data_IF_326836968588
#
_entry.id   IF_326836968588
#
_cell.length_a   1.000
_cell.length_b   1.000
_cell.length_c   1.000
_cell.angle_alpha   90.00
_cell.angle_beta   90.00
_cell.angle_gamma   90.00
#
_symmetry.space_group_name_H-M   'P 1'
#
loop_
_entity.id
_entity.type
_entity.pdbx_description
1 polymer ?
#
# COMPACT_ATOMS: atom_id res chain seq x y z
N UNK A 1 -0.81 26.62 16.25
CA UNK A 1 -0.89 25.28 15.57
C UNK A 1 0.05 25.37 14.60
N UNK A 2 0.77 24.29 14.42
CA UNK A 2 1.92 23.85 13.45
C UNK A 2 1.07 24.19 11.60
N UNK A 3 2.00 25.09 10.91
CA UNK A 3 1.15 25.14 8.94
C UNK A 3 0.80 23.39 8.93
N UNK A 4 1.57 22.59 9.31
CA UNK A 4 1.59 21.55 8.86
C UNK A 4 -0.04 20.82 8.78
N UNK A 5 -0.59 20.91 10.38
CA UNK A 5 -1.50 20.34 10.41
C UNK A 5 -2.94 20.93 10.35
N UNK A 6 -2.29 22.17 10.23
CA UNK A 6 -3.87 22.98 9.48
C UNK A 6 -3.93 22.36 7.88
N UNK A 7 -2.88 22.24 7.18
CA UNK A 7 -2.86 21.95 5.72
C UNK A 7 -3.40 20.54 5.52
N UNK A 8 -3.19 19.37 6.66
CA UNK A 8 -3.50 18.15 6.45
C UNK A 8 -5.05 17.68 7.00
N UNK A 9 -5.36 18.92 8.17
CA UNK A 9 -6.42 18.92 8.52
C UNK A 9 -7.65 19.24 7.34
N UNK A 10 -7.60 20.01 6.44
CA UNK A 10 -7.64 20.92 5.20
C UNK A 10 -8.19 19.68 4.55
N UNK A 11 -7.25 19.10 3.98
CA UNK A 11 -7.09 18.09 2.96
C UNK A 11 -7.79 16.75 3.35
N UNK A 12 -8.26 16.15 4.28
CA UNK A 12 -8.64 15.24 4.59
C UNK A 12 -9.96 15.48 4.49
N UNK A 13 -10.38 16.81 5.30
CA UNK A 13 -12.28 17.23 5.42
C UNK A 13 -12.61 17.53 3.53
N UNK A 14 -11.53 18.46 3.22
CA UNK A 14 -11.52 17.99 1.46
C UNK A 14 -12.28 16.42 0.63
N UNK A 15 -11.62 15.97 1.00
CA UNK A 15 -11.20 14.20 0.10
C UNK A 15 -12.36 13.62 0.82
N UNK A 16 -12.50 13.66 2.31
CA UNK A 16 -13.82 12.88 3.18
C UNK A 16 -14.81 13.29 2.46
N UNK A 17 -15.19 14.26 1.57
CA UNK A 17 -16.39 14.82 1.01
C UNK A 17 -16.57 14.28 -0.44
N UNK A 18 -15.46 13.34 -0.71
CA UNK A 18 -15.27 12.82 -2.31
C UNK A 18 -16.10 11.65 -2.23
N UNK A 19 -16.90 11.57 -3.23
CA UNK A 19 -17.58 10.15 -3.69
C UNK A 19 -17.13 9.08 -3.52
N UNK A 20 -15.61 9.37 -4.01
CA UNK A 20 -14.90 7.84 -4.30
C UNK A 20 -14.38 7.28 -3.00
N UNK A 21 -14.15 7.91 -2.17
CA UNK A 21 -13.60 7.79 -0.89
C UNK A 21 -14.45 6.59 -0.50
N UNK A 22 -16.00 7.09 -0.24
CA UNK A 22 -17.04 6.36 -0.06
C UNK A 22 -17.30 5.26 -0.61
N UNK A 23 -17.14 4.92 -1.91
CA UNK A 23 -16.84 3.66 -2.82
C UNK A 23 -15.88 3.64 -2.44
N UNK A 24 -14.47 3.63 -2.30
CA UNK A 24 -13.90 2.69 -1.54
C UNK A 24 -14.32 2.17 -0.23
N UNK A 25 -14.93 3.02 0.39
CA UNK A 25 -14.87 1.97 2.20
C UNK A 25 -16.04 1.10 1.90
N UNK A 26 -17.20 1.86 0.69
CA UNK A 26 -18.06 0.43 0.62
C UNK A 26 -17.85 -0.80 -0.23
N UNK A 27 -16.79 -0.34 -0.95
CA UNK A 27 -16.44 -1.32 -1.60
C UNK A 27 -15.75 -2.56 -0.87
N UNK A 28 -14.58 -1.88 0.21
CA UNK A 28 -14.16 -3.00 0.86
C UNK A 28 -14.83 -3.78 2.29
N UNK A 29 -16.03 -3.16 2.31
CA UNK A 29 -17.49 -3.88 3.29
C UNK A 29 -18.34 -4.26 2.57
N UNK A 30 -18.17 -4.23 1.30
CA UNK A 30 -19.29 -5.40 1.15
C UNK A 30 -18.46 -6.67 0.95
N UNK A 31 -17.07 -6.69 0.40
CA UNK A 31 -16.03 -7.87 0.07
C UNK A 31 -16.03 -8.65 1.27
N UNK A 32 -15.72 -7.52 2.08
CA UNK A 32 -15.40 -8.21 3.57
C UNK A 32 -16.86 -9.20 4.29
N UNK A 33 -17.91 -8.00 4.12
CA UNK A 33 -18.89 -8.81 4.22
C UNK A 33 -19.47 -9.85 3.25
N UNK A 34 -18.93 -10.38 2.38
CA UNK A 34 -19.50 -11.32 1.07
C UNK A 34 -18.35 -12.34 1.83
N UNK A 35 -17.46 -12.11 1.80
CA UNK A 35 -15.96 -13.40 1.64
C UNK A 35 -16.15 -13.88 3.23
N UNK A 36 -16.80 -13.31 4.43
CA UNK A 36 -16.95 -13.82 5.58
C UNK A 36 -18.48 -14.66 5.72
N UNK A 37 -19.52 -14.21 4.90
CA UNK A 37 -20.97 -14.68 4.66
C UNK A 37 -21.01 -16.35 3.60
N UNK A 38 -19.93 -16.59 3.01
CA UNK A 38 -19.59 -17.38 2.31
C UNK A 38 -18.87 -18.12 2.94
N UNK A 39 -17.68 -17.89 3.43
CA UNK A 39 -16.92 -18.87 4.29
C UNK A 39 -16.89 -18.90 6.06
N UNK A 40 -16.95 -20.63 6.15
CA UNK A 40 -16.87 -21.18 7.79
C UNK A 40 -15.12 -20.64 8.29
N UNK A 41 -14.46 -20.55 7.56
CA UNK A 41 -13.30 -20.48 8.06
C UNK A 41 -12.55 -19.20 7.35
N UNK A 42 -12.10 -18.82 9.05
CA UNK A 42 -11.55 -17.29 9.01
C UNK A 42 -10.17 -16.97 8.75
N UNK A 43 -9.73 -17.82 8.89
CA UNK A 43 -7.91 -18.18 7.53
C UNK A 43 -8.11 -18.09 6.35
N UNK A 44 -9.37 -18.50 5.73
CA UNK A 44 -9.69 -18.42 3.98
C UNK A 44 -10.20 -16.95 3.96
N UNK A 45 -11.02 -16.35 4.91
CA UNK A 45 -11.64 -15.33 5.14
C UNK A 45 -10.01 -13.98 5.16
N UNK A 46 -8.98 -14.46 5.68
CA UNK A 46 -8.44 -13.25 5.84
C UNK A 46 -7.25 -13.17 4.77
N UNK A 47 -6.95 -14.77 4.25
CA UNK A 47 -6.44 -14.67 2.97
C UNK A 47 -7.16 -14.15 1.66
N UNK A 48 -8.39 -14.67 1.80
CA UNK A 48 -8.90 -13.59 0.67
C UNK A 48 -8.66 -12.65 0.45
N UNK A 49 -8.84 -11.72 1.57
CA UNK A 49 -9.45 -10.12 1.81
C UNK A 49 -7.78 -9.29 1.65
N UNK A 50 -6.85 -10.41 1.98
CA UNK A 50 -5.29 -9.96 1.29
C UNK A 50 -5.27 -9.87 0.23
N UNK A 51 -5.54 -11.26 -0.72
CA UNK A 51 -5.29 -11.29 -1.90
C UNK A 51 -6.15 -9.76 -3.15
N UNK A 52 -7.72 -9.54 -2.16
CA UNK A 52 -7.78 -8.67 -2.20
C UNK A 52 -7.57 -7.12 -2.39
N UNK A 53 -6.93 -7.31 -1.40
CA UNK A 53 -5.84 -5.80 -0.59
C UNK A 53 -5.10 -5.69 -1.27
N UNK A 54 -4.43 -6.97 -1.59
CA UNK A 54 -2.80 -6.45 -2.60
C UNK A 54 -2.67 -5.47 -4.31
N UNK A 55 -4.10 -6.17 -4.45
CA UNK A 55 -4.12 -5.59 -5.80
C UNK A 55 -5.15 -3.97 -6.02
N UNK A 56 -6.03 -4.29 -5.17
CA UNK A 56 -6.70 -2.72 -5.42
C UNK A 56 -6.22 -1.96 -4.24
N UNK A 57 -5.29 -2.06 -3.25
CA UNK A 57 -5.26 -1.17 -2.59
C UNK A 57 -4.09 -0.06 -3.62
N UNK A 58 -2.79 -0.65 -3.81
CA UNK A 58 -1.98 -0.10 -4.77
C UNK A 58 -2.20 0.39 -5.87
N UNK A 59 -3.33 -0.14 -6.45
CA UNK A 59 -4.02 0.07 -8.07
C UNK A 59 -4.88 2.33 -7.33
N UNK A 60 -5.40 1.94 -6.24
CA UNK A 60 -6.53 2.76 -5.60
C UNK A 60 -5.37 3.72 -5.80
N UNK A 61 -4.12 3.57 -4.54
CA UNK A 61 -3.56 4.72 -4.37
C UNK A 61 -2.44 5.08 -5.00
N UNK A 62 -2.25 4.86 -6.00
CA UNK A 62 -1.41 5.21 -7.33
C UNK A 62 -2.12 6.25 -8.37
N UNK A 63 -3.41 5.45 -8.35
CA UNK A 63 -4.36 6.50 -9.19
C UNK A 63 -4.74 7.82 -8.38
N UNK A 64 -5.45 7.52 -7.23
CA UNK A 64 -5.75 8.82 -6.37
C UNK A 64 -4.83 9.58 -6.30
N UNK A 65 -3.67 8.95 -5.95
CA UNK A 65 -2.23 10.28 -5.54
C UNK A 65 -1.73 10.79 -7.02
N UNK A 66 -1.85 10.64 -7.45
CA UNK A 66 -1.65 11.04 -8.80
C UNK A 66 -2.66 12.17 -9.47
N UNK A 67 -3.78 11.71 -9.47
CA UNK A 67 -4.86 12.64 -9.99
C UNK A 67 -4.63 13.45 -8.67
N UNK A 68 -4.84 13.47 -7.65
CA UNK A 68 -5.15 14.23 -6.34
C UNK A 68 -3.92 15.44 -6.46
N UNK A 69 -2.60 15.06 -6.87
CA UNK A 69 -1.89 15.85 -7.10
C UNK A 69 -2.01 16.83 -8.75
N UNK A 70 -2.39 16.58 -9.56
CA UNK A 70 -2.75 17.10 -10.97
C UNK A 70 -3.97 18.28 -10.62
N UNK A 71 -5.26 18.03 -10.01
CA UNK A 71 -6.15 18.13 -9.59
C UNK A 71 -5.92 19.78 -8.57
N UNK A 72 -4.80 19.29 -7.81
CA UNK A 72 -4.76 20.24 -7.10
C UNK A 72 -3.46 21.03 -7.18
N UNK A 73 -3.39 21.75 -8.57
CA UNK A 73 -2.33 22.24 -8.84
C UNK A 73 -2.41 23.91 -8.50
N UNK A 74 -3.88 24.28 -9.06
CA UNK A 74 -4.10 25.74 -8.56
C UNK A 74 -4.09 26.32 -7.16
N UNK A 75 -4.46 24.74 -6.30
CA UNK A 75 -4.27 25.38 -5.02
C UNK A 75 -3.12 25.23 -4.57
N UNK A 76 -1.90 24.46 -4.66
CA UNK A 76 -0.47 24.36 -4.60
C UNK A 76 0.04 25.94 -5.05
N UNK A 77 -0.43 26.20 -6.03
CA UNK A 77 0.15 27.44 -6.65
C UNK A 77 -0.24 28.74 -5.77
N UNK A 78 -1.10 28.89 -5.41
CA UNK A 78 -2.48 29.61 -4.36
C UNK A 78 -1.79 29.95 -3.24
N UNK A 79 -1.39 28.71 -2.75
CA UNK A 79 -0.99 28.19 -1.18
C UNK A 79 0.52 28.99 -1.38
N UNK A 80 1.57 28.99 -2.47
CA UNK A 80 2.87 28.97 -2.40
C UNK A 80 3.14 30.64 -2.27
N UNK A 81 2.03 30.89 -3.11
CA UNK A 81 2.20 32.73 -2.52
C UNK A 81 2.11 33.10 -1.35
N UNK A 82 1.58 32.09 -0.80
CA UNK A 82 1.75 32.47 0.80
C UNK A 82 3.13 32.24 1.28
N UNK A 83 3.55 32.49 2.22
CA UNK A 83 4.76 32.80 3.49
C UNK A 83 5.35 31.16 3.90
N UNK A 84 4.73 30.25 3.28
CA UNK A 84 4.68 28.53 3.69
C UNK A 84 5.65 27.51 2.41
N UNK A 85 6.73 27.45 3.56
CA UNK A 85 7.66 26.30 3.52
C UNK A 85 6.81 25.02 1.94
N UNK A 86 7.52 24.61 1.33
CA UNK A 86 7.35 24.22 -0.13
C UNK A 86 7.50 22.65 0.62
N UNK A 87 8.43 22.11 1.51
CA UNK A 87 8.47 21.27 1.82
C UNK A 87 7.09 20.80 3.06
N UNK A 88 6.87 21.61 3.46
CA UNK A 88 5.42 21.75 4.54
C UNK A 88 4.40 21.04 3.72
N UNK A 89 4.16 22.06 2.66
CA UNK A 89 2.59 22.08 1.76
C UNK A 89 3.22 20.43 1.01
N UNK A 90 4.13 19.76 0.58
CA UNK A 90 4.22 18.56 0.11
C UNK A 90 3.87 17.49 0.94
N UNK A 91 4.20 17.85 2.32
CA UNK A 91 4.18 16.76 3.37
C UNK A 91 2.89 16.66 4.09
N UNK A 92 1.96 17.84 3.80
CA UNK A 92 0.64 18.01 3.96
C UNK A 92 -0.27 17.26 3.09
N UNK A 93 0.12 18.06 1.40
CA UNK A 93 -0.83 16.96 0.63
C UNK A 93 -0.50 15.36 0.77
N UNK A 94 0.68 15.11 1.09
CA UNK A 94 0.71 13.44 1.24
C UNK A 94 -0.06 12.63 2.13
N UNK A 95 0.11 13.37 3.69
CA UNK A 95 -0.26 13.01 4.85
C UNK A 95 -1.55 13.03 4.63
N UNK A 96 -1.99 13.86 3.67
CA UNK A 96 -3.84 14.35 3.50
C UNK A 96 -4.06 13.35 2.87
N UNK A 97 -3.48 12.81 2.13
CA UNK A 97 -4.29 11.13 1.21
C UNK A 97 -3.74 10.34 1.71
N UNK A 98 -2.96 10.10 2.25
CA UNK A 98 -2.57 8.81 2.64
C UNK A 98 -3.13 8.23 3.70
N UNK A 99 -3.86 9.48 5.04
CA UNK A 99 -4.67 8.99 6.50
C UNK A 99 -6.38 9.16 6.14
N UNK A 100 -6.59 9.51 4.91
CA UNK A 100 -8.22 9.21 4.74
C UNK A 100 -8.12 7.55 3.81
N UNK A 101 -7.27 7.24 2.71
CA UNK A 101 -7.29 5.97 2.23
C UNK A 101 -7.00 4.79 3.08
N UNK A 102 -6.07 5.13 4.13
CA UNK A 102 -5.68 3.81 4.86
C UNK A 102 -7.21 4.43 6.14
N UNK A 103 -7.75 5.22 6.58
CA UNK A 103 -9.06 5.07 7.46
C UNK A 103 -9.92 4.41 6.62
N UNK A 104 -10.44 4.84 5.51
CA UNK A 104 -11.41 4.17 4.33
C UNK A 104 -10.71 2.63 4.69
N UNK A 105 -9.75 2.75 4.42
CA UNK A 105 -9.88 0.45 4.21
C UNK A 105 -9.88 0.11 5.35
N UNK A 106 -9.40 0.50 6.53
CA UNK A 106 -9.29 -0.20 7.79
C UNK A 106 -11.18 0.02 8.31
N UNK A 107 -11.54 1.11 8.21
CA UNK A 107 -13.09 1.22 8.41
C UNK A 107 -13.91 0.34 7.17
N UNK A 108 -13.61 0.05 6.18
CA UNK A 108 -14.25 -1.02 5.60
C UNK A 108 -14.30 -2.17 5.47
N UNK A 109 -12.63 -2.74 6.09
CA UNK A 109 -12.97 -4.34 6.67
C UNK A 109 -12.75 -4.63 7.68
N UNK A 110 -13.17 -3.20 8.92
CA UNK A 110 -13.07 -3.28 10.16
C UNK A 110 -14.71 -3.79 10.51
N UNK A 111 -15.55 -3.18 10.09
CA UNK A 111 -16.88 -3.18 10.49
C UNK A 111 -17.20 -4.33 10.45
N UNK A 112 -17.34 -4.97 9.28
CA UNK A 112 -17.98 -6.10 8.64
C UNK A 112 -17.09 -7.52 9.76
N UNK A 113 -15.76 -7.69 9.88
CA UNK A 113 -14.84 -8.45 10.68
C UNK A 113 -15.36 -8.19 12.48
N UNK A 114 -16.26 -7.23 12.62
CA UNK A 114 -16.54 -6.67 14.05
C UNK A 114 -18.19 -7.50 14.06
N UNK A 115 -18.94 -7.10 13.16
CA UNK A 115 -20.04 -7.78 12.90
C UNK A 115 -20.54 -8.83 12.98
N UNK A 116 -20.05 -9.66 12.22
CA UNK A 116 -19.72 -10.84 11.93
C UNK A 116 -18.71 -11.67 12.30
N UNK A 117 -18.16 -11.30 12.92
CA UNK A 117 -16.84 -12.46 13.55
C UNK A 117 -17.21 -12.93 14.42
N UNK A 118 -17.49 -14.08 14.40
CA UNK A 118 -17.63 -15.25 15.89
C UNK A 118 -16.43 -15.73 15.77
N UNK A 119 -15.75 -15.57 17.31
CA UNK A 119 -14.45 -15.95 18.15
C UNK A 119 -13.27 -14.92 17.05
N UNK A 120 -13.51 -13.92 17.64
CA UNK A 120 -12.41 -12.56 17.63
C UNK A 120 -11.03 -13.05 18.22
N UNK A 121 -10.77 -13.78 19.62
CA UNK A 121 -10.16 -14.11 20.23
C UNK A 121 -8.68 -14.85 19.92
N UNK A 122 -9.02 -15.61 18.92
CA UNK A 122 -7.55 -16.38 18.44
C UNK A 122 -6.82 -16.17 16.97
N UNK A 123 -7.29 -14.91 16.54
CA UNK A 123 -6.61 -14.40 15.57
C UNK A 123 -6.40 -12.76 15.24
N UNK A 124 -6.83 -12.51 16.36
CA UNK A 124 -6.01 -10.91 16.70
C UNK A 124 -5.16 -10.21 16.16
N UNK A 125 -3.91 -11.10 16.06
CA UNK A 125 -2.52 -11.14 15.57
C UNK A 125 -2.47 -11.02 13.54
N UNK A 126 -3.23 -11.99 13.45
CA UNK A 126 -3.56 -11.88 11.73
C UNK A 126 -3.98 -10.87 11.55
N UNK A 127 -5.23 -9.89 11.89
CA UNK A 127 -6.21 -9.00 11.58
C UNK A 127 -4.85 -7.96 12.00
N UNK A 128 -4.46 -7.53 12.81
CA UNK A 128 -2.98 -6.66 12.83
C UNK A 128 -2.12 -6.69 11.42
N UNK A 129 -1.91 -7.64 11.36
CA UNK A 129 -0.60 -7.85 10.03
C UNK A 129 -1.11 -7.56 8.72
N UNK A 130 -2.98 -7.86 8.83
CA UNK A 130 -3.46 -7.54 7.78
C UNK A 130 -3.48 -6.08 7.18
N UNK A 131 -4.33 -5.29 8.57
CA UNK A 131 -3.96 -3.92 8.92
C UNK A 131 -2.95 -2.96 8.22
N UNK A 132 -1.40 -3.35 9.13
CA UNK A 132 -0.45 -3.55 8.65
C UNK A 132 0.27 -3.18 7.16
N UNK A 133 -0.31 -4.66 6.70
CA UNK A 133 0.09 -4.89 5.64
C UNK A 133 -0.60 -3.66 4.16
N UNK A 134 -2.35 -3.49 4.22
CA UNK A 134 -2.68 -2.27 3.77
C UNK A 134 -2.21 -1.13 4.12
N UNK A 135 -1.94 -0.72 4.87
CA UNK A 135 -1.41 0.52 5.43
C UNK A 135 0.06 1.34 4.97
N UNK A 136 0.94 0.13 5.16
CA UNK A 136 2.20 0.16 4.29
C UNK A 136 2.37 0.12 2.85
N UNK A 137 1.33 -0.39 1.72
CA UNK A 137 0.74 -0.55 0.90
C UNK A 137 0.59 0.88 -0.15
N UNK A 138 -1.02 1.46 0.84
CA UNK A 138 -1.53 2.48 0.53
C UNK A 138 -0.34 3.86 0.44
N UNK A 139 0.70 3.70 1.67
CA UNK A 139 1.71 5.13 2.29
C UNK A 139 2.55 4.45 1.26
N UNK A 140 3.25 3.54 0.34
CA UNK A 140 3.93 3.19 -0.56
C UNK A 140 3.85 3.45 -2.03
N UNK A 141 2.15 3.28 -2.36
CA UNK A 141 2.17 3.56 -3.58
C UNK A 141 1.60 4.90 -3.36
N UNK A 142 0.97 5.53 -2.86
CA UNK A 142 0.88 7.02 -2.42
C UNK A 142 2.32 7.41 -2.77
N UNK A 143 3.08 7.76 -2.17
CA UNK A 143 4.61 7.93 -2.54
C UNK A 143 5.31 7.79 -3.50
N UNK A 144 4.64 6.51 -4.29
CA UNK A 144 5.20 5.98 -5.89
C UNK A 144 4.34 7.52 -6.66
N UNK A 145 3.45 6.98 -6.77
CA UNK A 145 2.35 8.16 -7.20
C UNK A 145 3.05 9.50 -7.21
N UNK A 146 3.21 10.25 -6.16
CA UNK A 146 3.49 11.77 -5.86
C UNK A 146 4.84 12.17 -6.40
N UNK A 147 5.61 11.19 -6.56
CA UNK A 147 6.89 10.81 -7.25
C UNK A 147 6.93 11.02 -8.70
N UNK A 148 5.92 10.31 -9.41
CA UNK A 148 5.77 9.96 -10.74
C UNK A 148 4.66 11.60 -11.31
N UNK A 149 3.93 12.24 -10.68
CA UNK A 149 2.79 13.00 -10.65
C UNK A 149 3.97 14.84 -10.45
N UNK A 150 5.14 14.30 -9.71
CA UNK A 150 5.88 15.56 -9.20
C UNK A 150 6.65 15.88 -10.55
N UNK A 151 7.48 14.38 -11.39
CA UNK A 151 8.17 14.55 -12.46
C UNK A 151 7.44 14.93 -13.97
N UNK A 152 6.31 14.22 -14.22
CA UNK A 152 5.63 14.49 -15.13
C UNK A 152 4.59 15.72 -15.10
N UNK A 153 4.47 16.44 -16.08
CA UNK A 153 3.64 17.65 -15.93
C UNK A 153 2.19 17.49 -16.64
N UNK A 154 2.30 16.65 -17.36
CA UNK A 154 1.23 15.55 -18.31
C UNK A 154 0.38 15.01 -17.56
N UNK A 155 -0.93 15.21 -17.52
CA UNK A 155 -1.70 14.06 -16.43
C UNK A 155 -1.82 12.99 -17.06
N UNK A 156 -2.23 12.79 -18.43
CA UNK A 156 -2.31 11.44 -19.16
C UNK A 156 -0.37 10.83 -18.84
N UNK A 157 -0.23 11.39 -19.41
CA UNK A 157 1.35 10.59 -19.20
C UNK A 157 1.58 9.96 -18.27
N UNK A 158 1.24 10.87 -16.77
CA UNK A 158 1.50 10.49 -15.35
C UNK A 158 0.62 9.74 -14.94
N UNK A 159 -0.91 10.03 -15.45
CA UNK A 159 -1.72 8.09 -15.20
C UNK A 159 -1.43 6.91 -15.94
N UNK A 160 -0.75 7.33 -16.97
CA UNK A 160 -0.16 6.09 -17.59
C UNK A 160 0.88 5.25 -17.25
N UNK A 161 2.03 6.17 -16.84
CA UNK A 161 3.40 5.47 -15.79
C UNK A 161 2.42 5.43 -14.64
N UNK A 162 1.42 5.82 -14.08
CA UNK A 162 1.01 4.90 -12.60
C UNK A 162 0.16 3.66 -12.77
N UNK A 163 -0.34 3.62 -13.96
CA UNK A 163 -0.94 2.27 -14.51
C UNK A 163 0.22 1.25 -14.81
N UNK A 164 1.06 2.11 -15.17
CA UNK A 164 2.68 0.88 -15.38
C UNK A 164 3.05 0.61 -14.36
N UNK A 165 3.49 1.22 -13.57
CA UNK A 165 4.15 0.73 -12.26
C UNK A 165 3.37 -0.13 -11.18
N UNK A 166 1.99 0.33 -11.38
CA UNK A 166 0.95 -0.79 -10.84
C UNK A 166 1.63 -2.15 -10.84
N UNK A 167 1.41 -1.71 -12.84
CA UNK A 167 1.09 -3.34 -13.71
C UNK A 167 2.25 -4.04 -13.08
N UNK A 168 3.37 -3.45 -13.19
CA UNK A 168 4.97 -4.06 -12.96
C UNK A 168 4.98 -4.52 -11.56
N UNK A 169 4.61 -3.80 -10.09
CA UNK A 169 5.10 -4.74 -9.03
C UNK A 169 3.35 -5.54 -8.80
N UNK A 170 2.39 -5.35 -9.21
CA UNK A 170 1.47 -6.17 -8.88
C UNK A 170 1.10 -7.55 -9.72
N UNK A 171 1.58 -7.65 -10.51
CA UNK A 171 1.61 -8.59 -11.79
C UNK A 171 2.84 -8.78 -12.33
N UNK A 172 3.38 -8.11 -12.98
CA UNK A 172 4.56 -8.59 -13.86
C UNK A 172 5.77 -8.86 -13.17
N UNK A 173 6.33 -8.32 -12.00
CA UNK A 173 6.95 -9.00 -11.02
C UNK A 173 7.27 -10.39 -10.76
N UNK A 174 5.71 -10.86 -10.40
CA UNK A 174 5.26 -12.16 -10.10
C UNK A 174 5.75 -13.36 -11.12
N UNK A 175 5.08 -12.64 -12.24
CA UNK A 175 5.56 -13.64 -13.43
C UNK A 175 6.94 -12.99 -14.04
N UNK A 176 7.24 -12.76 -13.94
CA UNK A 176 8.91 -12.95 -14.47
C UNK A 176 9.76 -13.45 -12.60
N UNK A 177 9.26 -13.48 -12.33
CA UNK A 177 10.27 -14.39 -11.11
C UNK A 177 9.85 -15.82 -11.29
N UNK A 178 8.00 -16.35 -11.86
CA UNK A 178 7.97 -17.32 -11.93
C UNK A 178 8.96 -17.78 -13.64
N UNK A 179 9.07 -17.13 -13.97
CA UNK A 179 10.18 -17.43 -15.46
C UNK A 179 11.19 -17.67 -15.17
N UNK A 180 11.58 -16.63 -13.79
CA UNK A 180 13.01 -16.71 -13.32
C UNK A 180 13.43 -18.27 -12.57
N UNK A 181 12.07 -18.62 -11.75
CA UNK A 181 12.40 -19.58 -11.55
C UNK A 181 12.18 -21.26 -12.30
N UNK A 182 11.30 -21.07 -13.33
CA UNK A 182 11.42 -21.73 -14.24
C UNK A 182 12.59 -22.07 -14.70
N UNK A 183 13.16 -21.37 -14.93
CA UNK A 183 14.69 -21.31 -16.03
C UNK A 183 15.75 -22.31 -15.41
N UNK A 184 15.65 -21.21 -13.71
CA UNK A 184 16.92 -21.71 -13.05
C UNK A 184 16.68 -22.60 -12.14
N UNK A 185 15.84 -23.92 -11.86
CA UNK A 185 15.39 -24.83 -11.42
C UNK A 185 16.42 -25.46 -10.75
N UNK A 186 17.31 -25.76 -11.66
CA UNK A 186 18.84 -26.72 -11.36
C UNK A 186 19.61 -25.62 -10.31
N UNK A 187 19.50 -24.47 -10.18
CA UNK A 187 20.30 -23.92 -9.36
C UNK A 187 19.58 -23.78 -7.56
N UNK A 188 20.29 -23.13 -6.70
CA UNK A 188 19.92 -23.06 -5.10
C UNK A 188 19.47 -21.28 -5.72
N UNK A 189 18.10 -21.40 -5.84
CA UNK A 189 17.71 -20.20 -5.69
C UNK A 189 16.79 -19.56 -4.40
N UNK A 190 17.39 -19.99 -3.43
CA UNK A 190 16.72 -19.72 -1.84
C UNK A 190 17.17 -18.35 -2.05
N UNK A 191 18.68 -18.10 -1.70
CA UNK A 191 18.77 -16.65 -0.94
C UNK A 191 18.30 -15.68 -2.40
N UNK A 192 18.16 -15.64 -4.09
CA UNK A 192 18.05 -15.12 -4.75
C UNK A 192 16.45 -14.51 -4.07
N UNK A 193 15.88 -15.84 -3.96
CA UNK A 193 14.31 -15.30 -3.88
C UNK A 193 13.85 -14.25 -2.61
N UNK A 194 14.76 -14.87 -1.82
CA UNK A 194 14.23 -13.24 -0.80
C UNK A 194 14.80 -12.57 -0.88
N UNK A 195 15.52 -11.90 -1.90
CA UNK A 195 16.07 -11.36 -2.04
C UNK A 195 14.89 -10.52 -3.31
N UNK A 196 14.60 -10.73 -4.23
CA UNK A 196 13.41 -10.38 -5.06
C UNK A 196 12.24 -10.26 -4.29
N UNK A 197 12.13 -10.69 -3.42
CA UNK A 197 10.41 -11.07 -2.41
C UNK A 197 10.68 -9.92 -2.09
N UNK A 198 11.49 -9.32 -1.35
CA UNK A 198 12.11 -8.31 -0.51
C UNK A 198 12.21 -6.92 -1.70
N UNK A 199 11.98 -6.78 -2.86
CA UNK A 199 12.35 -5.83 -3.32
C UNK A 199 11.04 -5.12 -3.79
N UNK A 200 10.08 -6.06 -3.60
CA UNK A 200 8.47 -6.04 -4.18
C UNK A 200 7.54 -6.00 -3.03
N UNK A 201 7.11 -4.82 -2.76
CA UNK A 201 6.36 -4.49 -1.45
C UNK A 201 5.44 -4.98 -1.32
N UNK A 202 5.19 -5.60 -2.76
CA UNK A 202 3.44 -6.37 -2.69
C UNK A 202 3.45 -7.67 -2.04
N UNK A 203 4.92 -8.35 -2.50
CA UNK A 203 5.12 -9.54 -2.37
C UNK A 203 5.43 -9.55 -0.72
N UNK A 204 6.06 -8.61 -0.47
CA UNK A 204 7.08 -8.20 1.30
C UNK A 204 5.48 -8.49 2.14
N UNK A 205 4.54 -7.51 1.72
CA UNK A 205 3.59 -7.48 2.31
C UNK A 205 2.84 -8.69 2.48
N UNK A 206 2.78 -9.47 1.00
CA UNK A 206 1.94 -10.97 1.37
C UNK A 206 2.49 -12.05 2.51
N UNK A 207 3.80 -11.82 2.05
CA UNK A 207 4.56 -13.70 2.68
C UNK A 207 4.53 -13.56 4.40
N UNK A 208 5.04 -11.92 4.20
CA UNK A 208 4.51 -11.20 6.28
C UNK A 208 3.11 -11.58 6.66
N UNK A 209 2.06 -11.27 6.38
CA UNK A 209 0.94 -12.06 6.14
C UNK A 209 0.70 -13.59 6.29
N UNK A 210 0.98 -14.52 5.29
CA UNK A 210 0.86 -16.01 5.20
C UNK A 210 1.52 -16.45 5.83
N UNK A 211 3.03 -15.69 6.70
CA UNK A 211 3.40 -17.03 7.79
C UNK A 211 2.84 -16.40 8.92
N UNK A 212 1.66 -16.10 9.31
CA UNK A 212 1.17 -15.45 10.77
C UNK A 212 -0.04 -16.93 10.30
N UNK A 213 -0.24 -17.17 8.84
CA UNK A 213 -1.45 -18.06 8.31
C UNK A 213 -0.56 -19.55 8.70
N UNK A 214 -0.73 -20.27 9.71
CA UNK A 214 -0.17 -21.58 9.86
C UNK A 214 -0.15 -22.41 8.61
N UNK A 215 -0.41 -22.19 7.37
CA UNK A 215 -0.56 -21.85 6.16
C UNK A 215 0.71 -22.36 5.59
N UNK A 216 1.93 -21.98 6.09
CA UNK A 216 2.89 -21.78 5.34
C UNK A 216 3.27 -23.31 4.88
N UNK A 217 2.72 -23.74 5.63
CA UNK A 217 3.13 -25.65 5.42
C UNK A 217 2.72 -26.11 3.84
N UNK A 218 1.64 -25.26 3.29
CA UNK A 218 1.15 -25.85 2.32
C UNK A 218 1.89 -25.06 1.07
N UNK A 219 2.38 -24.16 1.29
CA UNK A 219 3.70 -23.37 0.21
C UNK A 219 4.75 -23.71 -0.54
N UNK A 220 4.49 -25.38 0.06
CA UNK A 220 6.26 -26.80 0.25
C UNK A 220 7.76 -26.25 0.41
N UNK A 221 8.06 -26.20 -0.75
CA UNK A 221 10.07 -25.81 0.10
C UNK A 221 10.52 -24.25 0.16
N UNK A 222 9.19 -23.26 -0.94
CA UNK A 222 9.74 -22.28 -0.87
C UNK A 222 8.90 -21.67 0.37
N UNK A 223 7.91 -22.34 1.21
CA UNK A 223 7.35 -21.73 2.44
C UNK A 223 8.32 -21.46 3.14
N UNK A 224 9.08 -23.09 3.30
CA UNK A 224 10.05 -23.01 4.83
C UNK A 224 11.18 -22.32 4.37
N UNK A 225 11.67 -22.30 3.21
CA UNK A 225 13.09 -20.95 3.11
C UNK A 225 12.29 -19.67 3.30
N UNK A 226 11.29 -19.33 3.17
CA UNK A 226 10.60 -18.11 3.75
C UNK A 226 10.40 -17.88 5.71
N UNK A 227 9.94 -19.30 5.68
CA UNK A 227 9.08 -18.97 7.24
C UNK A 227 10.79 -19.27 7.94
N UNK A 228 11.98 -20.01 7.46
CA UNK A 228 12.84 -19.94 8.41
C UNK A 228 13.80 -18.65 8.19
N UNK A 229 13.35 -17.66 7.39
CA UNK A 229 13.78 -16.03 7.17
C UNK A 229 13.09 -15.45 7.89
N UNK A 230 11.69 -15.00 7.43
CA UNK A 230 10.95 -14.02 7.52
C UNK A 230 10.76 -14.14 8.83
N UNK A 231 10.07 -15.54 9.48
CA UNK A 231 9.15 -15.86 11.00
C UNK A 231 10.49 -15.37 12.20
N UNK A 232 11.68 -14.95 11.98
CA UNK A 232 12.72 -14.91 12.64
C UNK A 232 12.34 -13.43 13.11
N UNK A 233 12.58 -12.77 14.17
CA UNK A 233 12.51 -11.82 14.99
C UNK A 233 13.47 -10.57 14.08
N UNK A 234 14.81 -11.22 13.70
CA UNK A 234 15.30 -10.48 12.14
C UNK A 234 14.53 -10.56 11.12
N UNK A 235 13.82 -11.34 10.10
CA UNK A 235 13.61 -11.25 9.41
C UNK A 235 12.02 -10.00 9.41
N UNK A 236 11.27 -10.04 9.93
CA UNK A 236 10.21 -9.14 10.38
C UNK A 236 10.90 -7.67 10.46
N UNK A 237 12.29 -7.51 11.47
CA UNK A 237 12.63 -6.00 11.15
C UNK A 237 13.15 -5.69 10.29
N UNK A 238 13.81 -6.58 9.37
CA UNK A 238 14.20 -6.15 7.85
C UNK A 238 13.49 -5.96 6.95
N UNK A 239 12.27 -6.73 7.44
CA UNK A 239 10.77 -6.48 6.66
C UNK A 239 9.89 -5.31 6.42
N UNK A 240 10.05 -4.56 7.77
CA UNK A 240 9.29 -3.41 8.20
C UNK A 240 10.60 -2.41 7.39
N UNK A 241 11.89 -2.93 7.68
CA UNK A 241 12.65 -1.49 7.71
C UNK A 241 12.62 -1.43 5.82
N UNK A 242 12.41 -2.15 4.90
CA UNK A 242 12.26 -2.19 4.08
C UNK A 242 10.90 -1.89 3.70
N UNK A 243 10.11 -1.82 3.85
CA UNK A 243 8.99 -1.07 3.62
C UNK A 243 8.56 0.31 3.87
N UNK A 244 9.67 0.89 4.83
CA UNK A 244 9.54 2.48 5.29
C UNK A 244 10.52 2.70 4.64
N UNK A 245 11.70 2.17 3.63
CA UNK A 245 12.26 2.24 2.79
C UNK A 245 11.90 2.78 1.43
N UNK A 246 10.41 1.95 1.44
CA UNK A 246 9.97 2.12 -0.33
C UNK A 246 8.50 3.10 -0.29
N UNK A 247 8.26 3.60 1.30
CA UNK A 247 7.43 4.82 1.21
C UNK A 247 8.37 6.53 1.34
N UNK A 248 9.55 5.87 2.66
CA UNK A 248 10.97 7.19 2.79
C UNK A 248 11.40 7.69 1.55
N UNK A 249 12.13 6.62 0.44
CA UNK A 249 12.50 7.07 -0.47
C UNK A 249 12.05 7.58 -1.92
N UNK A 250 11.06 7.25 -2.06
CA UNK A 250 10.21 8.12 -2.88
C UNK A 250 9.69 9.81 -2.96
N UNK A 251 9.21 9.50 -1.73
CA UNK A 251 8.63 10.65 -0.63
C UNK A 251 9.65 11.87 -0.66
N UNK A 252 11.11 11.49 -0.45
CA UNK A 252 12.25 12.34 -0.20
C UNK A 252 12.76 12.97 -1.68
N UNK A 253 12.81 12.32 -2.44
CA UNK A 253 12.88 12.26 -4.04
C UNK A 253 11.93 12.95 -4.48
N UNK A 254 10.88 12.77 -4.17
CA UNK A 254 9.56 13.69 -5.08
C UNK A 254 9.76 15.19 -3.88
N UNK A 255 9.66 14.77 -2.62
CA UNK A 255 10.08 16.06 -2.03
C UNK A 255 11.10 17.08 -2.29
N UNK A 256 12.25 16.47 -2.59
CA UNK A 256 13.15 17.30 -3.40
C UNK A 256 12.86 17.92 -4.49
N UNK A 257 12.68 17.15 -5.43
CA UNK A 257 12.07 17.68 -7.11
C UNK A 257 11.08 19.03 -6.52
N UNK A 258 9.70 18.68 -5.97
CA UNK A 258 8.52 19.75 -5.86
C UNK A 258 9.25 20.77 -4.80
N UNK A 259 10.56 20.67 -4.18
CA UNK A 259 11.06 21.92 -3.63
C UNK A 259 12.14 22.60 -4.96
N UNK A 260 12.63 22.50 -5.93
CA UNK A 260 12.83 23.11 -6.90
C UNK A 260 11.93 23.24 -8.14
N UNK A 261 10.34 22.44 -8.17
CA UNK A 261 9.71 22.96 -9.36
C UNK A 261 9.37 24.36 -9.49
N UNK A 262 9.33 24.84 -10.36
CA UNK A 262 8.36 26.33 -10.85
C UNK A 262 7.11 25.57 -11.27
N UNK A 263 6.13 26.34 -10.48
CA UNK A 263 4.70 26.16 -10.42
C UNK A 263 4.31 27.15 -11.16
#
# INVERSE_FOLDING_TARGET
MNILFKIIRYQIHDISRSKWLLFYTLFFFLITYGLISFSNDQSKVILSLLNVALIIIPLVSIIFGTVYLYNNKDYIVLILSQPIKRKILYLGLYLGLVIPLAFSFVIGTLIPLIILGKNIPVQIMLILFLFAAGLFQTSIFVSISFLIATWNENKILGLGLSIFTWLLFSVLYDGLLLLMINIFQNYPLEKALIGFSVFNPVDLARILVILKLDVAALMGYTGAVFQKFFNTNFGIVVSFLFLIGWTVIPLMIGKRKFSKKDF
#
